data_IF_860881900513
#
_entry.id   IF_860881900513
#
_cell.length_a   1.000
_cell.length_b   1.000
_cell.length_c   1.000
_cell.angle_alpha   90.00
_cell.angle_beta   90.00
_cell.angle_gamma   90.00
#
_symmetry.space_group_name_H-M   'P 1'
#
loop_
_entity.id
_entity.type
_entity.pdbx_description
1 polymer ?
#
# COMPACT_ATOMS: atom_id res chain seq x y z
N UNK A 1 7.28 -10.06 0.84
CA UNK A 1 7.27 -10.09 2.36
C UNK A 1 8.77 -10.64 3.19
N UNK A 2 9.51 -11.28 2.69
CA UNK A 2 10.69 -11.93 2.92
C UNK A 2 11.75 -10.86 3.13
N UNK A 3 12.26 -10.07 2.33
CA UNK A 3 12.82 -8.74 2.00
C UNK A 3 12.93 -8.19 3.39
N UNK A 4 10.94 -8.06 3.57
CA UNK A 4 10.71 -6.58 5.28
C UNK A 4 10.98 -7.76 6.48
N UNK A 5 10.66 -8.67 6.34
CA UNK A 5 10.94 -9.51 7.59
C UNK A 5 12.40 -9.67 7.61
N UNK A 6 13.22 -9.97 6.94
CA UNK A 6 14.92 -9.94 6.86
C UNK A 6 15.38 -8.76 7.58
N UNK A 7 14.77 -7.73 6.86
CA UNK A 7 15.56 -6.27 7.89
C UNK A 7 14.98 -6.43 9.44
N UNK A 8 13.74 -6.59 9.53
CA UNK A 8 13.15 -6.89 10.89
C UNK A 8 14.09 -7.72 11.68
N UNK A 9 14.58 -8.95 11.68
CA UNK A 9 15.34 -10.00 12.22
C UNK A 9 16.82 -9.36 12.17
N UNK A 10 17.35 -8.65 10.93
CA UNK A 10 18.50 -8.53 11.00
C UNK A 10 18.80 -7.31 11.76
N UNK A 11 17.97 -6.25 11.80
CA UNK A 11 18.20 -4.70 12.16
C UNK A 11 16.84 -4.71 13.18
N UNK A 12 17.05 -5.48 14.39
CA UNK A 12 15.94 -5.38 15.12
C UNK A 12 16.03 -3.82 15.90
N UNK A 13 16.70 -3.29 16.19
CA UNK A 13 17.10 -2.15 17.13
C UNK A 13 17.45 -0.47 15.97
N UNK A 14 17.29 -0.76 14.75
CA UNK A 14 17.38 0.30 14.16
C UNK A 14 15.77 1.09 13.91
N UNK A 15 15.10 0.95 13.52
CA UNK A 15 13.77 0.87 12.95
C UNK A 15 12.99 0.01 12.95
N UNK A 16 12.37 -0.98 13.86
CA UNK A 16 11.38 -1.68 14.10
C UNK A 16 9.85 -1.62 13.54
N UNK A 17 9.72 -1.99 12.27
CA UNK A 17 8.21 -1.94 11.50
C UNK A 17 7.82 -3.10 12.18
N UNK A 18 7.53 -3.69 13.47
CA UNK A 18 6.91 -4.51 13.40
C UNK A 18 6.63 -3.64 15.06
N UNK A 19 5.41 -4.24 15.78
CA UNK A 19 5.19 -3.70 17.24
C UNK A 19 6.14 -4.85 18.00
N UNK A 20 6.01 -4.87 19.81
CA UNK A 20 7.01 -5.58 20.55
C UNK A 20 5.97 -6.75 21.03
N UNK A 21 5.07 -6.12 20.77
CA UNK A 21 3.96 -7.58 21.65
C UNK A 21 3.19 -8.55 20.29
N UNK A 22 3.64 -9.50 20.38
CA UNK A 22 3.32 -10.61 20.01
C UNK A 22 1.80 -10.78 19.01
N UNK A 23 0.97 -10.10 19.70
CA UNK A 23 -0.38 -10.00 19.45
C UNK A 23 -0.45 -8.74 18.17
N UNK A 24 0.28 -7.64 18.35
CA UNK A 24 -0.04 -6.64 17.83
C UNK A 24 0.60 -7.02 16.44
N UNK A 25 1.90 -7.92 16.54
CA UNK A 25 2.32 -8.27 15.17
C UNK A 25 1.64 -9.02 14.33
N UNK A 26 0.91 -10.09 15.07
CA UNK A 26 -0.29 -10.93 14.18
C UNK A 26 -1.42 -9.60 13.47
N UNK A 27 -2.04 -8.75 14.30
CA UNK A 27 -2.50 -7.36 13.60
C UNK A 27 -1.97 -6.79 12.38
N UNK A 28 -0.78 -6.55 12.59
CA UNK A 28 -0.49 -5.37 11.59
C UNK A 28 0.22 -6.82 10.63
N UNK A 29 0.87 -8.24 10.79
CA UNK A 29 0.87 -9.31 9.65
C UNK A 29 -0.48 -9.24 8.90
N UNK A 30 -1.79 -9.24 9.21
CA UNK A 30 -2.96 -9.49 8.76
C UNK A 30 -3.19 -8.35 7.75
N UNK A 31 -3.24 -6.93 8.33
CA UNK A 31 -3.53 -5.73 7.32
C UNK A 31 -2.13 -6.36 5.89
N UNK A 32 -0.63 -6.65 6.49
CA UNK A 32 -0.23 -7.12 5.26
C UNK A 32 -0.34 -7.53 4.38
N UNK A 33 -1.38 -9.25 4.63
CA UNK A 33 -1.90 -10.09 4.25
C UNK A 33 -3.10 -9.78 3.20
N UNK A 34 -3.54 -8.72 3.07
CA UNK A 34 -4.78 -8.46 3.05
C UNK A 34 -4.28 -7.67 1.43
N UNK A 35 -3.13 -6.72 1.85
CA UNK A 35 -2.06 -6.14 0.77
C UNK A 35 -1.29 -7.07 -0.11
N UNK A 36 -0.63 -7.67 0.33
CA UNK A 36 0.78 -8.56 -0.45
C UNK A 36 -0.14 -9.49 -1.13
N UNK A 37 -0.98 -10.41 -0.23
CA UNK A 37 -1.59 -11.43 -0.92
C UNK A 37 -2.72 -11.57 -1.77
N UNK A 38 -3.88 -11.09 -1.17
CA UNK A 38 -5.11 -10.48 -1.75
C UNK A 38 -5.19 -9.46 -2.86
N UNK A 39 -4.14 -8.41 -2.62
CA UNK A 39 -4.91 -7.15 -3.75
C UNK A 39 -3.51 -7.01 -4.64
N UNK A 40 -2.49 -7.09 -4.15
CA UNK A 40 -1.10 -7.06 -5.35
C UNK A 40 -1.07 -7.52 -5.99
N UNK A 41 -1.16 -9.36 -5.60
CA UNK A 41 -0.92 -10.07 -6.18
C UNK A 41 -2.08 -10.26 -7.56
N UNK A 42 -3.32 -9.72 -7.41
CA UNK A 42 -4.44 -9.74 -8.35
C UNK A 42 -4.34 -8.80 -9.17
N UNK A 43 -3.34 -7.43 -9.27
CA UNK A 43 -3.39 -6.03 -9.59
C UNK A 43 -2.32 -5.79 -9.86
N UNK A 44 -1.48 -6.67 -9.95
CA UNK A 44 0.37 -6.83 -10.50
C UNK A 44 -0.05 -6.62 -12.01
N UNK A 45 0.93 -6.14 -12.93
CA UNK A 45 1.21 -5.37 -14.31
C UNK A 45 0.83 -6.92 -15.21
N UNK A 46 1.52 -7.93 -14.47
CA UNK A 46 1.68 -9.76 -15.38
C UNK A 46 0.16 -9.89 -15.38
N UNK A 47 -1.19 -10.08 -14.65
CA UNK A 47 -2.24 -10.13 -14.32
C UNK A 47 -3.19 -9.56 -14.74
N UNK A 48 -2.99 -8.57 -15.14
CA UNK A 48 -3.91 -6.98 -15.36
C UNK A 48 -3.96 -7.32 -16.89
N UNK A 49 -2.39 -7.28 -17.66
CA UNK A 49 -2.18 -7.89 -18.96
C UNK A 49 -2.64 -9.31 -19.12
N UNK A 50 -2.85 -9.91 -18.96
CA UNK A 50 -3.58 -11.24 -19.02
C UNK A 50 -5.19 -11.16 -19.05
N UNK A 51 -5.55 -10.42 -18.17
CA UNK A 51 -7.20 -9.84 -18.37
C UNK A 51 -7.43 -9.04 -19.73
N UNK A 52 -6.64 -8.07 -19.99
CA UNK A 52 -6.48 -7.71 -21.21
C UNK A 52 -6.37 -8.83 -22.57
N UNK A 53 -5.46 -9.33 -22.37
CA UNK A 53 -4.65 -10.05 -23.34
C UNK A 53 -6.34 -11.21 -24.27
N UNK A 54 -7.14 -11.73 -22.75
CA UNK A 54 -7.91 -12.73 -22.67
C UNK A 54 -9.38 -11.92 -23.44
N UNK A 55 -9.32 -10.44 -23.07
CA UNK A 55 -10.92 -9.59 -23.35
C UNK A 55 -10.72 -8.39 -24.74
N UNK A 56 -9.12 -8.37 -24.58
CA UNK A 56 -9.34 -7.33 -25.69
C UNK A 56 -9.65 -6.13 -25.65
N UNK A 57 -9.78 -5.83 -23.94
CA UNK A 57 -10.16 -4.84 -23.84
C UNK A 57 -9.04 -3.83 -22.60
N UNK A 58 -8.93 -2.72 -22.86
CA UNK A 58 -8.35 -2.01 -21.77
C UNK A 58 -9.30 -1.70 -20.50
N UNK A 59 -10.23 -1.43 -20.82
CA UNK A 59 -11.59 -0.72 -19.89
C UNK A 59 -11.89 -2.21 -19.11
N UNK A 60 -11.84 -3.27 -19.77
CA UNK A 60 -12.16 -4.79 -18.85
C UNK A 60 -10.81 -4.51 -17.99
N UNK A 61 -10.01 -4.78 -18.33
CA UNK A 61 -8.51 -3.93 -17.37
C UNK A 61 -8.50 -3.63 -16.22
N UNK A 62 -8.89 -2.41 -16.85
CA UNK A 62 -8.85 -1.27 -15.61
C UNK A 62 -10.18 -1.78 -14.99
N UNK A 63 -11.63 -2.04 -14.89
CA UNK A 63 -12.68 -2.45 -14.50
C UNK A 63 -12.46 -3.81 -13.20
N UNK A 64 -11.21 -4.72 -13.96
CA UNK A 64 -10.93 -5.92 -12.99
C UNK A 64 -10.20 -5.26 -11.97
N UNK A 65 -9.06 -4.35 -12.16
CA UNK A 65 -7.85 -3.60 -11.22
C UNK A 65 -8.70 -2.77 -10.47
N UNK A 66 -9.74 -2.35 -10.56
CA UNK A 66 -10.34 -1.37 -9.27
C UNK A 66 -11.27 -2.05 -8.72
N UNK A 67 -12.04 -3.23 -9.56
CA UNK A 67 -12.42 -4.29 -8.26
C UNK A 67 -11.80 -4.62 -7.57
N UNK A 68 -10.55 -5.16 -8.16
CA UNK A 68 -9.58 -5.72 -7.04
C UNK A 68 -8.98 -5.07 -5.75
N UNK A 69 -8.67 -3.51 -6.13
CA UNK A 69 -8.83 -2.74 -5.02
C UNK A 69 -9.56 -2.19 -4.29
N UNK A 70 -10.56 -1.94 -5.10
CA UNK A 70 -11.88 -1.80 -3.97
C UNK A 70 -12.27 -2.76 -3.04
N UNK A 71 -12.10 -4.13 -3.20
CA UNK A 71 -12.69 -5.33 -2.18
C UNK A 71 -10.95 -5.20 -1.20
N UNK A 72 -9.70 -4.93 -1.77
CA UNK A 72 -8.47 -5.06 -0.74
C UNK A 72 -8.82 -4.19 0.26
N UNK A 73 -9.13 -2.67 -0.53
CA UNK A 73 -9.06 -1.35 0.22
C UNK A 73 -10.19 -1.90 1.54
N UNK A 74 -11.62 -1.74 1.13
CA UNK A 74 -12.72 -2.19 2.35
C UNK A 74 -12.42 -3.42 3.55
N UNK A 75 -11.27 -4.89 3.03
CA UNK A 75 -11.52 -5.57 3.83
C UNK A 75 -10.19 -4.82 4.94
N UNK A 76 -9.45 -3.95 4.25
CA UNK A 76 -8.37 -3.38 4.87
C UNK A 76 -8.72 -2.36 5.90
N UNK A 77 -9.63 -1.38 5.39
CA UNK A 77 -10.25 -0.13 6.66
C UNK A 77 -11.10 -1.08 7.23
N UNK A 78 -11.96 -2.30 7.20
CA UNK A 78 -12.74 -2.61 8.20
C UNK A 78 -11.76 -3.00 9.37
N UNK A 79 -10.62 -3.44 8.75
CA UNK A 79 -9.67 -3.98 10.17
C UNK A 79 -9.37 -2.63 11.09
N UNK A 80 -8.80 -1.77 10.54
CA UNK A 80 -8.57 -0.19 11.10
C UNK A 80 -9.64 -0.18 11.84
N UNK A 81 -11.03 0.18 11.46
CA UNK A 81 -11.73 0.99 12.39
C UNK A 81 -12.23 -0.21 13.48
N UNK A 82 -12.20 -1.58 13.84
CA UNK A 82 -12.04 -2.45 14.43
C UNK A 82 -10.98 -2.22 15.57
N UNK A 83 -9.63 -1.47 14.70
CA UNK A 83 -8.28 -1.19 15.64
C UNK A 83 -8.62 -0.06 16.96
N UNK A 84 -9.83 0.76 16.52
CA UNK A 84 -9.98 2.23 17.26
C UNK A 84 -9.33 3.19 16.02
N UNK A 85 -10.14 4.41 16.28
CA UNK A 85 -9.83 5.50 14.94
C UNK A 85 -8.49 6.44 15.41
N UNK A 86 -7.90 6.16 16.11
CA UNK A 86 -6.84 7.03 17.39
C UNK A 86 -5.76 6.74 16.55
N UNK A 87 -5.27 5.66 15.81
CA UNK A 87 -4.35 5.73 15.36
C UNK A 87 -3.81 6.52 14.10
N UNK A 88 -2.72 7.47 13.92
CA UNK A 88 -1.84 8.35 13.00
C UNK A 88 -1.67 7.48 12.01
N UNK A 89 -1.22 5.93 11.93
CA UNK A 89 -0.78 4.94 10.78
C UNK A 89 -1.62 3.68 10.63
N UNK A 90 -1.21 3.17 10.10
CA UNK A 90 -1.87 1.80 9.86
C UNK A 90 -2.51 1.03 11.58
N UNK A 91 -1.26 1.40 12.53
CA UNK A 91 -1.52 0.74 13.19
C UNK A 91 -0.88 1.39 14.54
N UNK A 92 -1.51 2.15 15.02
CA UNK A 92 -1.35 2.96 16.09
C UNK A 92 -0.18 4.37 15.60
N UNK A 93 0.58 5.14 16.42
CA UNK A 93 1.12 6.30 16.29
C UNK A 93 2.04 5.66 15.37
N UNK A 94 2.91 4.92 15.40
CA UNK A 94 4.20 4.25 14.54
C UNK A 94 4.25 4.06 13.14
N UNK A 95 5.15 4.27 12.04
CA UNK A 95 5.21 3.60 11.09
C UNK A 95 5.04 1.99 11.04
N UNK A 96 4.56 1.29 10.69
CA UNK A 96 4.31 0.01 10.53
C UNK A 96 4.74 -1.10 9.24
N UNK A 97 5.15 -2.14 9.22
CA UNK A 97 4.77 -2.77 7.83
C UNK A 97 3.68 -2.88 7.47
N UNK A 98 2.65 -2.98 7.73
CA UNK A 98 1.57 -2.60 6.99
C UNK A 98 1.48 -1.38 6.06
N UNK A 99 1.78 -0.16 6.47
CA UNK A 99 2.09 1.14 5.93
C UNK A 99 3.11 0.71 5.12
N UNK A 100 3.92 0.27 4.83
CA UNK A 100 4.91 -0.22 3.69
C UNK A 100 4.60 -1.09 2.92
N UNK A 101 3.99 -1.48 2.80
CA UNK A 101 2.81 -2.02 1.87
C UNK A 101 1.91 -1.37 1.61
N UNK A 102 0.73 -0.87 2.23
CA UNK A 102 0.00 0.00 1.73
C UNK A 102 -0.08 1.23 1.31
N UNK A 103 0.89 1.89 1.16
CA UNK A 103 1.36 3.20 0.79
C UNK A 103 1.62 2.77 -1.40
N UNK A 104 2.57 1.90 -1.91
CA UNK A 104 2.63 1.99 -3.25
C UNK A 104 1.47 1.05 -3.86
N UNK A 105 0.72 0.16 -2.74
CA UNK A 105 -0.24 -0.28 -3.35
C UNK A 105 -1.57 0.92 -3.37
N UNK A 106 -1.38 1.82 -2.83
CA UNK A 106 -2.53 3.22 -2.67
C UNK A 106 -1.91 4.23 -4.37
N UNK A 107 -1.28 4.44 -4.45
CA UNK A 107 -0.22 5.06 -5.35
C UNK A 107 -0.38 4.49 -7.11
N UNK A 108 -0.58 3.16 -6.74
CA UNK A 108 -0.79 2.26 -7.88
C UNK A 108 -2.74 2.42 -8.27
N UNK A 109 -3.40 2.36 -7.10
CA UNK A 109 -4.79 2.33 -7.57
C UNK A 109 -5.19 4.16 -8.15
N UNK A 110 -4.46 5.19 -7.48
CA UNK A 110 -4.10 6.26 -8.12
C UNK A 110 -4.10 6.13 -9.51
N UNK A 111 -3.19 5.63 -9.90
CA UNK A 111 -2.57 5.69 -11.09
C UNK A 111 -3.64 4.59 -12.19
N UNK A 112 -4.73 4.28 -11.66
CA UNK A 112 -5.80 3.64 -12.06
C UNK A 112 -6.93 4.78 -12.10
N UNK A 113 -6.77 6.01 -11.51
CA UNK A 113 -7.62 7.45 -11.20
C UNK A 113 -9.04 6.78 -10.45
N UNK A 114 -8.76 5.92 -9.10
CA UNK A 114 -9.82 5.53 -8.78
C UNK A 114 -9.83 6.61 -7.64
N UNK A 115 -10.98 7.01 -6.89
CA UNK A 115 -11.30 7.85 -6.04
C UNK A 115 -11.18 7.08 -4.40
N UNK A 116 -10.57 8.04 -3.38
CA UNK A 116 -10.39 6.37 -2.11
C UNK A 116 -11.19 7.03 -1.71
N UNK A 117 -12.74 8.18 -1.29
CA UNK A 117 -13.74 8.37 -0.25
C UNK A 117 -14.44 7.46 0.16
N UNK A 118 -14.21 6.21 -0.57
CA UNK A 118 -14.83 4.91 0.33
C UNK A 118 -14.48 4.21 1.39
N UNK A 119 -12.94 4.60 1.40
CA UNK A 119 -12.02 4.08 2.57
C UNK A 119 -11.06 4.93 2.93
N UNK A 120 -12.19 5.71 3.80
CA UNK A 120 -11.42 7.57 4.68
C UNK A 120 -10.19 6.99 5.77
N UNK A 121 -10.03 6.48 6.33
CA UNK A 121 -8.71 5.75 6.78
C UNK A 121 -7.58 5.78 6.02
N UNK A 122 -7.47 4.48 4.97
CA UNK A 122 -6.76 4.45 3.93
C UNK A 122 -6.28 6.01 3.50
N UNK A 123 -7.15 6.84 3.29
CA UNK A 123 -6.91 7.91 2.54
C UNK A 123 -6.41 8.98 3.62
N UNK A 124 -6.83 9.44 4.57
CA UNK A 124 -5.90 9.70 5.68
C UNK A 124 -4.41 9.35 6.13
N UNK A 125 -4.23 8.13 5.99
CA UNK A 125 -3.30 7.58 6.41
C UNK A 125 -2.00 7.88 4.97
N UNK A 126 -2.81 7.46 3.90
CA UNK A 126 -1.74 7.84 2.56
C UNK A 126 -1.26 9.33 2.69
N UNK A 127 -1.97 10.46 2.86
CA UNK A 127 -1.84 11.54 3.16
C UNK A 127 -1.04 12.03 4.15
N UNK A 128 -0.85 11.49 4.97
CA UNK A 128 0.10 11.82 6.30
C UNK A 128 1.64 11.35 5.85
N UNK A 129 1.86 10.10 4.94
CA UNK A 129 3.39 9.73 4.03
C UNK A 129 3.72 10.71 3.52
N UNK A 130 3.03 11.86 3.08
CA UNK A 130 3.46 12.56 1.89
C UNK A 130 4.45 13.98 2.90
N UNK A 131 4.63 13.58 3.98
CA UNK A 131 5.04 14.88 4.94
C UNK A 131 6.68 13.81 5.94
N UNK A 132 6.74 12.63 5.72
CA UNK A 132 8.05 11.59 5.87
C UNK A 132 9.22 11.76 4.83
N UNK A 133 10.11 12.40 5.16
CA UNK A 133 11.65 12.76 4.20
C UNK A 133 12.12 10.85 3.76
N UNK A 134 11.73 9.98 4.25
CA UNK A 134 11.97 8.38 4.17
C UNK A 134 10.87 7.81 2.95
N UNK A 135 9.46 8.25 2.75
CA UNK A 135 8.35 8.05 1.51
C UNK A 135 8.41 8.64 0.50
N UNK A 136 9.20 10.44 0.72
CA UNK A 136 8.97 11.27 -0.10
C UNK A 136 10.58 10.57 -0.86
N UNK A 137 11.76 10.30 -0.40
CA UNK A 137 12.55 9.76 -1.01
C UNK A 137 12.80 8.15 -2.17
N UNK A 138 11.11 7.33 -1.03
CA UNK A 138 11.09 6.58 -1.54
C UNK A 138 9.72 6.24 -2.98
N UNK A 139 9.14 8.12 -3.28
CA UNK A 139 8.42 7.82 -4.36
C UNK A 139 8.82 7.77 -5.41
N UNK A 140 8.00 6.69 -6.19
CA UNK A 140 8.22 6.16 -7.50
C UNK A 140 8.37 7.53 -9.08
N UNK A 141 8.24 8.99 -8.62
CA UNK A 141 9.12 9.77 -9.22
C UNK A 141 10.12 10.83 -9.26
N UNK A 142 10.28 10.02 -7.81
CA UNK A 142 11.88 10.42 -7.38
C UNK A 142 12.97 9.51 -7.69
N UNK A 143 12.74 8.31 -8.50
CA UNK A 143 13.88 7.44 -9.03
C UNK A 143 14.71 7.86 -9.81
N UNK A 144 15.87 7.71 -9.93
CA UNK A 144 16.81 7.46 -10.74
C UNK A 144 15.81 7.09 -12.58
N UNK A 145 15.33 6.15 -12.41
CA UNK A 145 15.13 5.60 -14.02
C UNK A 145 13.53 5.72 -14.15
N UNK A 146 13.13 6.81 -13.23
CA UNK A 146 12.10 7.23 -13.97
C UNK A 146 11.90 8.19 -14.95
N UNK A 147 11.13 8.06 -15.66
CA UNK A 147 11.21 8.70 -16.95
C UNK A 147 10.55 10.03 -16.81
N UNK A 148 11.06 10.80 -17.43
CA UNK A 148 11.37 12.65 -17.45
C UNK A 148 10.03 13.18 -17.17
N UNK A 149 8.86 12.69 -18.04
CA UNK A 149 7.70 13.24 -17.78
C UNK A 149 7.11 12.72 -16.79
N UNK A 150 7.47 11.87 -15.73
CA UNK A 150 6.59 11.66 -14.98
C UNK A 150 7.58 12.15 -13.57
N UNK A 151 8.92 12.18 -13.57
CA UNK A 151 9.40 13.11 -12.51
C UNK A 151 8.45 14.09 -11.77
N UNK A 152 9.05 14.47 -10.47
CA UNK A 152 8.20 15.43 -9.86
C UNK A 152 9.23 16.77 -10.49
N UNK A 153 8.29 17.97 -11.13
CA UNK A 153 9.10 18.69 -11.31
C UNK A 153 9.47 19.68 -10.02
N UNK A 154 11.39 19.94 -9.97
CA UNK A 154 11.07 20.75 -9.26
C UNK A 154 10.80 22.24 -9.13
N UNK A 155 9.96 22.22 -8.14
CA UNK A 155 9.16 24.10 -8.24
C UNK A 155 10.00 24.96 -8.16
#
# INVERSE_FOLDING_TARGET
MTILDYFEERFPDISPLLPRRLQDRVQVRNLVNIIAMDTQSTTNACIVHRVKDIRGSNDDRDKFAKQAFTEGFQAYESLLVKQGEEGTYSFGDTVSMADVVLVPTVDQALLYRMDLDFVPNIKRIHSTFKELEAFEAADWRNQGDTPEKFRVQDA
#
